data_IF_950429994221
#
_entry.id   IF_950429994221
#
_cell.length_a   1.000
_cell.length_b   1.000
_cell.length_c   1.000
_cell.angle_alpha   90.00
_cell.angle_beta   90.00
_cell.angle_gamma   90.00
#
_symmetry.space_group_name_H-M   'P 1'
#
loop_
_entity.id
_entity.type
_entity.pdbx_description
1 polymer ?
#
# COMPACT_ATOMS: atom_id res chain seq x y z
N UNK A 1 28.64 7.60 39.27
CA UNK A 1 27.86 8.42 38.76
C UNK A 1 27.84 8.80 37.62
N UNK A 2 27.69 7.94 36.48
CA UNK A 2 27.59 8.57 34.89
C UNK A 2 26.20 8.29 34.37
N UNK A 3 25.86 9.64 34.24
CA UNK A 3 24.49 10.02 33.27
C UNK A 3 24.49 9.61 32.01
N UNK A 4 23.47 8.75 31.70
CA UNK A 4 23.50 8.44 30.10
C UNK A 4 22.90 9.90 29.06
N UNK A 5 23.40 10.08 28.00
CA UNK A 5 22.88 10.70 27.61
C UNK A 5 21.87 10.26 26.08
N UNK A 6 20.46 10.86 26.39
CA UNK A 6 19.72 9.98 25.61
C UNK A 6 19.96 10.08 24.06
N UNK A 7 20.12 9.26 23.33
CA UNK A 7 20.27 9.49 21.97
C UNK A 7 18.93 9.76 21.28
N UNK A 8 18.25 11.10 20.87
CA UNK A 8 17.33 11.11 20.35
C UNK A 8 17.17 10.76 18.64
N UNK A 9 16.11 9.66 18.43
CA UNK A 9 16.02 9.03 17.37
C UNK A 9 15.29 10.52 16.03
N UNK A 10 15.39 10.15 14.90
CA UNK A 10 15.03 11.18 14.00
C UNK A 10 13.78 11.23 13.51
N UNK A 11 12.72 10.14 14.27
CA UNK A 11 11.31 10.33 14.13
C UNK A 11 10.17 10.26 15.09
N UNK A 12 10.69 11.52 16.05
CA UNK A 12 10.09 12.42 16.86
C UNK A 12 9.32 13.54 16.89
N UNK A 13 9.57 13.89 15.45
CA UNK A 13 8.72 15.66 15.41
C UNK A 13 9.06 15.55 14.09
N UNK A 14 7.52 15.28 13.55
CA UNK A 14 6.48 15.65 12.08
C UNK A 14 5.63 14.70 11.74
N UNK A 15 4.71 14.38 12.68
CA UNK A 15 3.48 13.51 12.30
C UNK A 15 2.20 14.91 12.05
N UNK A 16 2.30 15.68 11.55
CA UNK A 16 1.56 16.87 10.93
C UNK A 16 0.23 16.00 9.74
N UNK A 17 -0.49 15.53 10.69
CA UNK A 17 -1.52 14.63 10.45
C UNK A 17 -2.82 15.67 9.59
N UNK A 18 -2.75 15.91 8.50
CA UNK A 18 -3.90 17.30 7.59
C UNK A 18 -4.73 16.34 7.47
N UNK A 19 -5.75 17.11 8.68
CA UNK A 19 -7.00 17.08 8.75
C UNK A 19 -8.13 16.84 8.35
N UNK A 20 -8.59 15.56 8.34
CA UNK A 20 -9.86 15.39 7.92
C UNK A 20 -11.24 15.97 8.16
N UNK A 21 -11.70 15.95 7.03
CA UNK A 21 -13.51 16.68 7.45
C UNK A 21 -14.31 15.37 7.76
N UNK A 22 -15.10 15.34 8.29
CA UNK A 22 -16.07 14.36 8.87
C UNK A 22 -17.19 14.80 7.75
N UNK A 23 -17.69 13.33 7.27
CA UNK A 23 -18.82 13.21 6.59
C UNK A 23 -19.87 12.52 7.60
N UNK A 24 -21.51 12.79 7.78
CA UNK A 24 -22.11 12.84 9.22
C UNK A 24 -22.57 11.58 9.47
N UNK A 25 -22.38 11.28 10.59
CA UNK A 25 -23.23 10.08 11.00
C UNK A 25 -24.56 9.62 11.59
N UNK A 26 -25.28 9.04 10.93
CA UNK A 26 -26.75 9.03 11.24
C UNK A 26 -26.57 8.12 12.95
N UNK A 27 -27.60 8.18 13.99
CA UNK A 27 -26.95 7.61 15.05
C UNK A 27 -28.36 6.60 15.34
N UNK A 28 -28.19 5.16 15.87
CA UNK A 28 -28.67 4.07 16.29
C UNK A 28 -28.06 3.68 17.34
N UNK A 29 -29.17 4.01 18.63
CA UNK A 29 -29.05 4.00 20.19
C UNK A 29 -29.10 2.09 20.70
N UNK A 30 -27.82 2.02 21.19
CA UNK A 30 -27.73 0.43 22.17
C UNK A 30 -27.18 1.00 23.62
N UNK A 31 -27.66 0.44 24.81
CA UNK A 31 -27.69 0.80 25.87
C UNK A 31 -26.81 -0.18 26.47
N UNK A 32 -25.42 0.19 27.53
CA UNK A 32 -24.85 -0.52 28.68
C UNK A 32 -24.98 -1.93 28.76
N UNK A 33 -23.61 -2.11 28.96
CA UNK A 33 -23.17 -2.94 29.85
C UNK A 33 -21.69 -3.41 29.77
N UNK A 34 -20.98 -3.52 30.98
CA UNK A 34 -18.97 -4.36 30.70
C UNK A 34 -18.22 -3.41 29.60
N UNK A 35 -16.76 -3.24 30.58
CA UNK A 35 -15.92 -2.49 30.30
C UNK A 35 -15.52 -3.17 29.42
N UNK A 36 -15.49 -3.70 28.62
CA UNK A 36 -14.52 -3.81 26.97
C UNK A 36 -13.57 -2.71 26.88
N UNK A 37 -12.29 -2.70 27.02
CA UNK A 37 -11.47 -1.47 26.22
C UNK A 37 -11.71 -1.85 24.74
N UNK A 38 -12.75 -1.12 24.43
CA UNK A 38 -13.57 -1.28 22.93
C UNK A 38 -11.95 -0.35 22.42
N UNK A 39 -11.26 -1.53 21.56
CA UNK A 39 -9.93 -0.91 21.00
C UNK A 39 -10.67 -0.03 19.59
N UNK A 40 -10.58 0.77 20.13
CA UNK A 40 -11.62 1.50 18.49
C UNK A 40 -10.79 1.55 17.46
N UNK A 41 -11.03 0.63 16.41
CA UNK A 41 -10.26 0.27 15.25
C UNK A 41 -10.78 1.44 14.76
N UNK A 42 -9.01 2.48 14.43
CA UNK A 42 -9.33 3.70 13.20
C UNK A 42 -10.27 3.34 12.57
N UNK A 43 -11.34 4.35 11.76
CA UNK A 43 -11.87 4.65 10.83
C UNK A 43 -11.21 3.79 9.53
N UNK A 44 -11.89 3.56 8.66
CA UNK A 44 -10.91 3.70 7.56
C UNK A 44 -10.66 4.75 6.39
N UNK A 45 -9.48 4.99 6.30
CA UNK A 45 -9.20 6.00 5.36
C UNK A 45 -9.61 5.98 3.93
N UNK A 46 -10.19 6.81 3.50
CA UNK A 46 -11.20 7.11 2.28
C UNK A 46 -10.58 8.34 1.25
N UNK A 47 -10.18 7.71 0.24
CA UNK A 47 -9.39 8.78 -0.91
C UNK A 47 -10.44 8.78 -2.13
N UNK A 48 -11.49 9.47 -2.64
CA UNK A 48 -11.96 10.25 -3.93
C UNK A 48 -11.38 10.78 -4.86
N UNK A 49 -12.06 11.19 -5.75
CA UNK A 49 -11.49 12.08 -6.40
C UNK A 49 -9.90 12.48 -6.90
N UNK A 50 -9.46 11.40 -7.41
CA UNK A 50 -8.34 11.44 -7.11
C UNK A 50 -7.36 12.41 -8.28
N UNK A 51 -6.42 13.39 -7.88
CA UNK A 51 -5.98 14.13 -9.09
C UNK A 51 -4.42 12.84 -9.33
N UNK A 52 -3.82 12.18 -8.58
CA UNK A 52 -3.14 10.80 -9.65
C UNK A 52 -3.11 9.84 -8.66
N UNK A 53 -3.11 8.74 -8.80
CA UNK A 53 -2.48 7.14 -8.61
C UNK A 53 -1.33 6.53 -8.84
N UNK A 54 -0.40 6.50 -8.04
CA UNK A 54 0.58 5.61 -8.69
C UNK A 54 1.08 4.46 -7.96
N UNK A 55 2.23 3.40 -8.65
CA UNK A 55 2.93 2.54 -8.02
C UNK A 55 4.26 2.36 -8.53
N UNK A 56 5.30 2.50 -7.69
CA UNK A 56 6.87 2.85 -7.57
C UNK A 56 7.55 2.55 -6.51
N UNK A 57 8.88 2.91 -7.57
CA UNK A 57 9.97 2.06 -5.87
C UNK A 57 11.06 3.54 -6.19
N UNK A 58 11.22 4.07 -4.65
CA UNK A 58 12.54 5.39 -4.66
C UNK A 58 13.49 4.50 -4.18
N UNK A 59 14.81 5.22 -4.63
CA UNK A 59 15.98 4.97 -4.16
C UNK A 59 16.97 4.22 -5.27
N UNK A 60 17.67 3.83 -5.02
CA UNK A 60 19.44 3.03 -5.98
C UNK A 60 19.07 1.55 -5.60
N UNK A 61 19.19 1.12 -7.25
CA UNK A 61 18.68 -0.36 -7.74
C UNK A 61 19.19 -1.50 -6.30
N UNK A 62 18.72 -2.52 -5.56
CA UNK A 62 19.06 -3.02 -4.80
C UNK A 62 18.98 -2.24 -3.00
N UNK A 63 18.51 -1.33 -2.75
CA UNK A 63 17.95 -0.51 -1.75
C UNK A 63 16.62 0.46 -2.20
N UNK A 64 15.75 -0.40 -3.29
CA UNK A 64 14.47 0.64 -3.86
C UNK A 64 13.72 0.02 -2.68
N UNK A 65 12.89 0.92 -2.00
CA UNK A 65 11.32 1.02 -0.93
C UNK A 65 10.41 1.16 -2.37
N UNK A 66 9.53 0.03 -2.21
CA UNK A 66 7.93 0.46 -3.02
C UNK A 66 7.25 1.03 -2.33
N UNK A 67 6.32 2.11 -2.80
CA UNK A 67 4.94 2.76 -2.35
C UNK A 67 3.94 2.65 -3.61
N UNK A 68 2.82 2.28 -2.83
CA UNK A 68 1.22 3.12 -3.90
C UNK A 68 1.20 4.17 -3.17
N UNK A 69 1.12 5.47 -4.18
CA UNK A 69 0.73 6.56 -3.56
C UNK A 69 -0.61 7.41 -4.12
N UNK A 70 -1.47 7.82 -3.40
CA UNK A 70 -3.05 7.81 -4.03
C UNK A 70 -2.57 9.77 -3.67
N UNK A 71 -3.52 10.61 -4.69
CA UNK A 71 -3.17 12.12 -4.52
C UNK A 71 -4.58 12.61 -4.44
N UNK A 72 -5.24 13.44 -3.71
CA UNK A 72 -6.42 14.48 -4.12
C UNK A 72 -6.05 15.87 -3.67
N UNK A 73 -6.67 16.58 -4.29
CA UNK A 73 -6.63 18.07 -4.15
C UNK A 73 -5.79 18.44 -2.45
N UNK A 74 -6.32 18.51 -1.46
CA UNK A 74 -5.28 18.60 -0.37
C UNK A 74 -4.71 17.39 0.60
N UNK A 75 -4.89 16.09 -0.26
CA UNK A 75 -4.70 14.98 0.46
C UNK A 75 -3.75 13.89 0.18
N UNK A 76 -2.82 13.63 0.18
CA UNK A 76 -1.56 12.21 -0.06
C UNK A 76 -1.51 10.99 0.72
N UNK A 77 -1.77 10.27 0.13
CA UNK A 77 -1.76 8.79 1.02
C UNK A 77 -0.28 7.86 0.29
N UNK A 78 0.39 7.88 0.66
CA UNK A 78 1.48 7.14 0.82
C UNK A 78 1.68 5.76 1.58
N UNK A 79 1.84 4.91 0.96
CA UNK A 79 1.83 3.31 1.60
C UNK A 79 3.07 2.58 0.78
N UNK A 80 3.46 1.79 2.07
CA UNK A 80 4.90 1.12 1.82
C UNK A 80 4.37 -0.37 1.13
N UNK A 81 4.79 -0.81 -0.07
CA UNK A 81 4.37 -2.24 0.06
C UNK A 81 5.61 -3.10 -0.33
N UNK A 82 5.48 -4.64 -0.23
CA UNK A 82 6.79 -5.29 -1.21
C UNK A 82 6.66 -5.22 -2.55
N UNK A 83 7.75 -5.47 -3.04
CA UNK A 83 8.17 -5.26 -4.73
C UNK A 83 6.94 -6.23 -5.00
N UNK A 84 6.68 -8.08 -4.98
CA UNK A 84 6.03 -8.59 -5.39
C UNK A 84 4.30 -8.13 -5.15
N UNK A 85 4.03 -7.64 -4.12
CA UNK A 85 2.98 -6.86 -3.91
C UNK A 85 2.64 -5.69 -5.22
N UNK A 86 3.36 -4.98 -5.67
CA UNK A 86 3.36 -4.00 -6.75
C UNK A 86 3.06 -4.55 -8.07
N UNK A 87 3.93 -6.19 -8.38
CA UNK A 87 4.02 -7.36 -9.38
C UNK A 87 2.82 -7.92 -9.53
N UNK A 88 2.44 -8.21 -8.49
CA UNK A 88 1.19 -8.70 -8.65
C UNK A 88 -0.04 -7.96 -9.10
N UNK A 89 0.01 -7.32 -7.85
CA UNK A 89 -1.48 -6.17 -8.27
C UNK A 89 -0.99 -5.05 -9.48
N UNK A 90 -0.38 -5.23 -10.34
CA UNK A 90 -0.20 -4.59 -11.21
C UNK A 90 -0.64 -5.64 -12.99
N UNK A 91 -0.60 -6.74 -12.23
CA UNK A 91 -0.70 -7.97 -13.41
C UNK A 91 -2.61 -8.11 -13.03
N UNK A 92 -2.61 -8.21 -11.63
CA UNK A 92 -4.24 -8.41 -11.42
C UNK A 92 -5.10 -7.12 -11.71
N UNK A 93 -4.93 -6.33 -11.61
CA UNK A 93 -5.22 -4.79 -11.97
C UNK A 93 -5.97 -4.58 -13.59
N UNK A 94 -4.92 -5.33 -14.60
CA UNK A 94 -4.72 -5.29 -15.97
C UNK A 94 -6.25 -6.38 -16.25
N UNK A 95 -6.08 -7.63 -15.61
CA UNK A 95 -6.58 -8.66 -15.70
C UNK A 95 -8.37 -8.30 -15.06
N UNK A 96 -8.29 -7.59 -13.91
CA UNK A 96 -9.76 -6.98 -13.49
C UNK A 96 -10.24 -6.28 -14.13
N UNK A 97 -9.53 -5.18 -14.94
CA UNK A 97 -10.37 -4.17 -15.51
C UNK A 97 -10.67 -4.95 -16.71
N UNK A 98 -10.39 -5.43 -17.53
CA UNK A 98 -10.64 -6.60 -18.90
C UNK A 98 -11.86 -6.97 -18.21
N UNK A 99 -11.98 -7.94 -17.27
CA UNK A 99 -12.95 -8.75 -16.75
C UNK A 99 -14.37 -8.04 -16.86
N UNK A 100 -13.95 -6.30 -16.33
CA UNK A 100 -15.16 -5.71 -15.85
C UNK A 100 -15.78 -4.91 -17.18
N UNK A 101 -15.04 -5.05 -18.66
CA UNK A 101 -15.41 -4.10 -19.34
C UNK A 101 -15.97 -4.55 -20.65
N UNK A 102 -16.10 -6.18 -20.28
CA UNK A 102 -17.85 -6.11 -21.31
C UNK A 102 -19.28 -5.87 -20.50
N UNK A 103 -19.13 -5.71 -18.98
CA UNK A 103 -20.51 -5.52 -18.14
C UNK A 103 -20.73 -4.05 -18.64
N UNK A 104 -19.34 -3.47 -18.01
CA UNK A 104 -19.08 -1.65 -17.86
C UNK A 104 -18.47 -1.34 -19.26
N UNK A 105 -19.17 -0.96 -20.14
CA UNK A 105 -18.20 -0.77 -20.91
C UNK A 105 -17.59 0.51 -20.51
N UNK A 106 -16.40 1.22 -21.18
CA UNK A 106 -15.86 2.72 -21.21
C UNK A 106 -15.33 3.44 -21.84
N UNK A 107 -15.13 4.45 -21.88
CA UNK A 107 -14.47 5.76 -22.91
C UNK A 107 -13.34 5.10 -23.48
N UNK A 108 -12.56 5.30 -24.75
CA UNK A 108 -10.90 5.24 -25.04
C UNK A 108 -9.85 5.89 -24.25
N UNK A 109 -10.21 6.56 -23.06
CA UNK A 109 -9.29 7.16 -22.19
C UNK A 109 -7.81 6.95 -21.39
N UNK A 110 -7.06 6.86 -21.98
CA UNK A 110 -5.90 6.33 -21.70
C UNK A 110 -5.02 7.89 -21.03
N UNK A 111 -4.38 7.16 -19.74
CA UNK A 111 -3.44 8.37 -19.42
C UNK A 111 -2.16 8.24 -19.15
N UNK A 112 -1.23 8.87 -19.68
CA UNK A 112 0.37 8.72 -19.80
C UNK A 112 0.70 8.16 -18.69
N UNK A 113 1.88 7.24 -18.39
CA UNK A 113 2.32 6.59 -17.30
C UNK A 113 2.78 7.50 -16.49
N UNK A 114 3.24 8.65 -17.13
CA UNK A 114 3.46 9.65 -16.05
C UNK A 114 3.03 10.12 -15.24
N UNK A 115 1.38 10.10 -15.01
CA UNK A 115 0.48 10.71 -14.56
C UNK A 115 0.55 9.80 -13.21
N UNK A 116 0.82 8.77 -13.31
CA UNK A 116 1.10 7.77 -12.25
C UNK A 116 2.23 7.55 -11.73
N UNK A 117 3.34 8.85 -11.46
CA UNK A 117 4.42 8.69 -10.97
C UNK A 117 4.50 9.36 -9.24
N UNK A 118 5.22 8.79 -8.59
CA UNK A 118 5.32 9.17 -7.30
C UNK A 118 5.60 9.97 -7.34
N UNK A 119 5.23 10.95 -6.55
CA UNK A 119 5.80 12.38 -5.88
C UNK A 119 6.51 12.68 -4.33
N UNK A 120 7.53 13.14 -4.32
CA UNK A 120 8.65 13.14 -3.32
C UNK A 120 7.59 14.75 -2.14
N UNK A 121 7.35 14.44 -0.66
CA UNK A 121 8.14 13.26 -0.34
C UNK A 121 7.02 12.10 -0.25
N UNK A 122 7.88 10.97 -0.12
CA UNK A 122 7.33 9.68 0.10
C UNK A 122 7.89 9.48 1.41
N UNK A 123 6.89 9.62 1.94
CA UNK A 123 6.68 9.03 3.70
C UNK A 123 5.60 8.29 3.97
N UNK A 124 5.61 7.07 3.87
CA UNK A 124 5.01 5.54 4.00
C UNK A 124 4.00 6.03 5.86
N UNK A 125 2.70 5.85 5.30
CA UNK A 125 1.73 6.28 6.60
C UNK A 125 1.63 5.03 7.70
N UNK A 126 1.77 3.82 6.48
CA UNK A 126 1.67 2.46 6.71
C UNK A 126 2.59 1.52 5.95
N UNK A 127 2.59 0.61 6.36
CA UNK A 127 2.97 -0.59 5.43
C UNK A 127 1.88 -1.78 5.32
N UNK A 128 1.20 -1.84 4.02
CA UNK A 128 0.24 -2.76 3.68
C UNK A 128 0.90 -4.57 3.64
N UNK A 129 0.37 -4.88 4.10
CA UNK A 129 0.14 -6.56 4.31
C UNK A 129 -0.67 -7.20 3.29
N UNK A 130 -2.24 -6.94 2.92
CA UNK A 130 -2.91 -7.22 2.15
C UNK A 130 -3.17 -5.94 1.12
N UNK A 131 -3.63 -6.31 0.06
CA UNK A 131 -4.17 -5.56 -0.88
C UNK A 131 -5.44 -6.15 -1.97
N UNK A 132 -6.34 -5.18 -1.73
CA UNK A 132 -7.67 -6.12 -2.62
C UNK A 132 -7.79 -5.31 -3.65
N UNK A 133 -8.81 -5.67 -4.68
CA UNK A 133 -9.22 -4.72 -5.57
C UNK A 133 -10.86 -4.97 -5.66
N UNK A 134 -11.52 -4.33 -6.06
CA UNK A 134 -13.25 -4.17 -6.14
C UNK A 134 -13.47 -3.26 -7.35
N UNK A 135 -14.92 -3.37 -7.40
CA UNK A 135 -15.60 -2.34 -8.65
C UNK A 135 -16.95 -2.13 -7.88
N UNK A 136 -16.92 -0.59 -8.08
CA UNK A 136 -18.52 -0.16 -7.65
C UNK A 136 -19.31 0.34 -9.10
N UNK A 137 -19.79 -0.26 -9.16
CA UNK A 137 -21.21 -0.35 -10.52
C UNK A 137 -21.68 0.94 -10.47
N UNK A 138 -22.09 1.30 -9.60
CA UNK A 138 -23.00 2.81 -9.58
C UNK A 138 -22.21 3.73 -9.41
N UNK A 139 -20.80 3.89 -9.26
CA UNK A 139 -20.04 4.84 -9.53
C UNK A 139 -19.18 5.08 -10.31
N UNK A 140 -19.06 3.99 -11.09
CA UNK A 140 -17.70 3.14 -12.28
C UNK A 140 -16.59 3.22 -11.56
N UNK A 141 -16.41 2.92 -10.65
CA UNK A 141 -15.03 3.44 -9.88
C UNK A 141 -14.58 2.02 -9.61
N UNK A 142 -13.27 2.17 -9.42
CA UNK A 142 -12.24 0.78 -9.32
C UNK A 142 -12.15 0.82 -7.38
N UNK A 143 -12.25 0.25 -6.71
CA UNK A 143 -11.88 0.07 -5.14
C UNK A 143 -10.65 -0.23 -5.01
N UNK A 144 -9.10 0.30 -4.37
CA UNK A 144 -7.85 -0.32 -4.42
C UNK A 144 -8.24 -0.20 -2.61
N UNK A 145 -8.25 -1.17 -1.58
CA UNK A 145 -8.16 -1.20 -0.59
C UNK A 145 -6.75 -1.64 -0.25
N UNK A 146 -6.14 -1.32 0.81
CA UNK A 146 -4.91 -1.60 1.30
C UNK A 146 -4.99 -1.53 2.92
N UNK A 147 -4.58 -3.08 3.38
CA UNK A 147 -4.37 -3.11 5.31
C UNK A 147 -2.84 -3.19 5.22
N UNK A 148 -3.35 -2.89 6.82
CA UNK A 148 -1.90 -3.20 7.54
C UNK A 148 -2.80 -4.55 8.58
N UNK A 149 -1.35 -5.13 8.42
CA UNK A 149 -2.43 -6.48 9.69
C UNK A 149 -1.01 -6.33 10.60
N UNK A 150 -1.39 -5.58 11.73
CA UNK A 150 -0.56 -5.50 13.09
C UNK A 150 -1.05 -7.53 13.42
N UNK A 151 0.49 -8.12 13.27
CA UNK A 151 0.40 -8.96 14.58
C UNK A 151 0.12 -8.94 15.47
N UNK A 152 -0.55 -9.18 16.87
CA UNK A 152 0.08 -9.29 18.20
C UNK A 152 1.06 -10.33 18.37
N UNK A 153 2.15 -10.28 17.53
CA UNK A 153 3.43 -11.07 17.88
C UNK A 153 4.73 -10.29 17.92
N UNK A 154 4.85 -8.96 18.31
CA UNK A 154 5.67 -7.93 19.08
C UNK A 154 5.50 -8.67 20.65
N UNK A 155 5.16 -10.10 20.67
CA UNK A 155 5.78 -10.80 22.07
C UNK A 155 6.47 -11.98 21.69
N UNK A 156 7.72 -11.87 21.77
CA UNK A 156 8.59 -12.84 21.96
C UNK A 156 8.56 -13.05 23.48
N UNK A 157 7.96 -14.48 23.33
CA UNK A 157 8.23 -15.35 23.83
C UNK A 157 6.84 -16.64 23.83
N UNK A 158 7.30 -17.97 24.44
CA UNK A 158 6.58 -19.05 24.12
C UNK A 158 5.31 -19.05 24.04
N UNK A 159 4.47 -19.43 23.35
CA UNK A 159 3.79 -20.98 24.20
C UNK A 159 2.77 -21.70 22.60
N UNK A 160 2.57 -22.61 22.75
CA UNK A 160 1.87 -23.67 22.01
C UNK A 160 0.52 -23.23 21.62
N UNK A 161 0.19 -22.70 20.41
CA UNK A 161 -0.85 -22.18 19.81
C UNK A 161 -2.27 -23.57 19.70
N UNK A 162 -3.02 -24.16 19.97
CA UNK A 162 -3.95 -24.49 20.16
C UNK A 162 -5.08 -24.54 19.19
N UNK A 163 -5.26 -25.78 18.35
CA UNK A 163 -5.73 -25.18 17.07
C UNK A 163 -7.45 -24.26 17.31
N UNK A 164 -7.94 -23.81 18.31
CA UNK A 164 -9.63 -23.46 18.56
C UNK A 164 -10.13 -22.05 17.91
N UNK A 165 -9.32 -21.60 17.90
CA UNK A 165 -9.14 -20.29 18.11
C UNK A 165 -9.07 -18.87 16.94
N UNK A 166 -9.65 -19.87 15.55
CA UNK A 166 -9.58 -18.91 14.41
C UNK A 166 -10.63 -18.04 14.72
N UNK A 167 -11.03 -16.94 15.22
CA UNK A 167 -11.52 -15.60 15.60
C UNK A 167 -10.81 -15.28 14.49
N UNK A 168 -11.51 -14.71 13.06
CA UNK A 168 -11.33 -13.77 12.19
C UNK A 168 -10.77 -12.03 12.91
N UNK A 169 -9.81 -11.94 13.98
CA UNK A 169 -9.56 -10.82 14.28
C UNK A 169 -8.71 -9.97 13.21
N UNK A 170 -9.78 -9.29 12.36
CA UNK A 170 -9.21 -8.04 11.68
C UNK A 170 -8.45 -7.24 12.61
N UNK A 171 -7.48 -7.33 12.48
CA UNK A 171 -5.99 -6.41 13.28
C UNK A 171 -5.86 -5.64 13.53
N UNK A 172 -5.63 -4.68 14.26
CA UNK A 172 -5.72 -3.47 15.09
C UNK A 172 -5.08 -2.36 13.53
N UNK A 173 -4.95 -2.43 12.69
CA UNK A 173 -3.87 -1.86 11.99
C UNK A 173 -4.61 -0.75 11.33
N UNK A 174 -4.19 0.22 10.14
CA UNK A 174 -4.70 0.83 9.16
C UNK A 174 -5.61 0.68 7.98
N UNK A 175 -6.26 0.89 7.49
CA UNK A 175 -7.42 0.60 6.14
C UNK A 175 -7.35 1.14 5.06
N UNK A 176 -7.26 1.63 4.41
CA UNK A 176 -7.05 2.71 3.62
C UNK A 176 -7.99 2.01 2.17
N UNK A 177 -9.18 2.77 1.65
CA UNK A 177 -9.89 2.54 0.74
C UNK A 177 -9.56 3.85 -0.52
N UNK A 178 -9.15 3.45 -1.80
CA UNK A 178 -8.66 4.07 -2.77
C UNK A 178 -9.77 3.59 -3.70
N UNK A 179 -10.74 5.37 -4.25
CA UNK A 179 -11.43 5.11 -5.25
C UNK A 179 -11.07 5.90 -6.65
N UNK A 180 -10.57 4.98 -7.70
CA UNK A 180 -10.07 5.63 -8.61
C UNK A 180 -10.76 5.31 -9.68
N UNK A 181 -10.64 5.99 -11.19
CA UNK A 181 -11.08 5.46 -12.51
C UNK A 181 -10.22 4.64 -12.73
N UNK A 182 -10.55 3.37 -14.09
CA UNK A 182 -9.88 2.69 -14.61
C UNK A 182 -9.10 3.12 -15.46
N UNK A 183 -8.92 4.48 -16.35
CA UNK A 183 -7.88 4.79 -16.93
C UNK A 183 -6.52 5.09 -15.61
N UNK A 184 -6.75 5.53 -14.38
CA UNK A 184 -5.78 5.74 -13.22
C UNK A 184 -5.44 4.42 -13.26
N UNK A 185 -5.87 3.38 -13.11
CA UNK A 185 -5.56 2.13 -12.22
C UNK A 185 -5.02 1.16 -13.35
N UNK A 186 -5.42 1.81 -14.70
CA UNK A 186 -4.30 1.31 -15.85
C UNK A 186 -2.96 1.95 -15.78
N UNK A 187 -3.07 3.00 -15.56
CA UNK A 187 -1.34 3.93 -15.25
C UNK A 187 -0.54 3.61 -14.44
N UNK A 188 -1.35 3.65 -13.32
CA UNK A 188 -0.93 2.95 -11.79
C UNK A 188 -0.11 1.62 -12.49
N UNK A 189 -0.95 0.19 -12.90
CA UNK A 189 -0.09 -0.70 -13.00
C UNK A 189 0.60 -0.76 -14.35
N UNK A 190 0.42 0.07 -15.35
CA UNK A 190 1.60 0.40 -15.93
C UNK A 190 3.10 0.49 -15.79
N UNK A 191 3.09 1.70 -14.62
CA UNK A 191 4.17 2.67 -13.80
C UNK A 191 4.73 1.87 -13.10
N UNK A 192 3.70 0.60 -12.16
CA UNK A 192 4.66 -0.31 -11.02
C UNK A 192 4.53 -1.42 -11.62
N UNK A 193 4.50 -2.38 -12.79
CA UNK A 193 5.44 -3.13 -13.32
C UNK A 193 6.50 -2.31 -14.17
N UNK A 194 6.95 -1.24 -14.88
CA UNK A 194 8.17 -0.63 -15.01
C UNK A 194 8.62 -0.52 -13.74
N UNK A 195 8.13 -0.47 -12.85
CA UNK A 195 9.16 -0.01 -11.69
C UNK A 195 9.86 -1.57 -11.36
N UNK A 196 9.06 -2.41 -10.90
CA UNK A 196 9.58 -3.99 -11.03
C UNK A 196 10.86 -4.22 -11.73
N UNK A 197 10.27 -3.93 -12.85
CA UNK A 197 11.20 -4.34 -14.08
C UNK A 197 12.65 -3.79 -13.91
N UNK A 198 12.44 -2.41 -13.89
CA UNK A 198 13.73 -1.31 -13.34
C UNK A 198 14.91 -2.14 -12.06
N UNK A 199 14.95 -3.63 -11.96
CA UNK A 199 15.73 -4.34 -10.88
C UNK A 199 16.97 -4.33 -11.57
N UNK A 200 18.06 -4.86 -10.60
CA UNK A 200 19.17 -4.95 -11.28
C UNK A 200 19.22 -6.41 -12.51
N UNK A 201 19.99 -5.51 -13.26
CA UNK A 201 19.81 -6.14 -14.71
C UNK A 201 20.73 -8.21 -14.33
N UNK A 202 20.18 -9.19 -14.88
CA UNK A 202 20.06 -10.61 -14.82
C UNK A 202 21.73 -10.46 -15.59
N UNK A 203 22.58 -11.46 -14.85
CA UNK A 203 23.62 -11.81 -15.33
C UNK A 203 23.31 -12.96 -16.81
N UNK A 204 23.78 -12.72 -17.87
CA UNK A 204 23.20 -13.62 -18.62
C UNK A 204 24.05 -14.84 -18.42
N UNK A 205 25.06 -15.09 -18.05
CA UNK A 205 25.75 -16.31 -17.44
C UNK A 205 25.15 -17.06 -16.47
N UNK A 206 24.81 -16.39 -14.85
CA UNK A 206 23.93 -17.50 -13.61
C UNK A 206 22.87 -16.78 -13.78
N UNK A 207 22.41 -15.85 -14.16
CA UNK A 207 20.70 -15.21 -14.11
C UNK A 207 20.72 -15.01 -12.98
N UNK A 208 22.15 -14.50 -12.18
CA UNK A 208 21.91 -13.73 -10.66
C UNK A 208 21.47 -12.31 -11.49
N UNK A 209 21.01 -11.05 -9.93
CA UNK A 209 21.24 -9.89 -10.24
C UNK A 209 22.66 -9.24 -10.38
N UNK A 210 23.28 -8.49 -10.97
CA UNK A 210 24.50 -8.14 -11.37
C UNK A 210 24.05 -6.48 -10.32
N UNK A 211 25.03 -6.84 -9.48
CA UNK A 211 25.26 -5.24 -8.80
C UNK A 211 25.82 -3.85 -9.69
N UNK A 212 25.64 -2.94 -9.61
CA UNK A 212 26.18 -1.76 -9.97
C UNK A 212 27.23 -1.65 -9.34
N UNK A 213 28.15 -1.94 -8.55
CA UNK A 213 29.37 -1.84 -7.78
C UNK A 213 30.28 -2.68 -8.50
N UNK A 214 29.64 -3.83 -9.79
CA UNK A 214 30.37 -5.05 -9.80
C UNK A 214 29.85 -6.51 -9.67
N UNK A 215 29.56 -7.42 -10.39
CA UNK A 215 29.10 -8.93 -10.28
C UNK A 215 29.99 -9.70 -10.72
N UNK A 216 30.90 -10.26 -9.49
CA UNK A 216 31.42 -11.30 -9.74
C UNK A 216 30.99 -12.98 -10.60
N UNK A 217 31.01 -13.24 -11.20
CA UNK A 217 29.52 -14.97 -11.66
C UNK A 217 30.06 -15.88 -11.07
N UNK A 218 29.98 -16.39 -10.11
CA UNK A 218 29.81 -18.08 -9.82
C UNK A 218 30.52 -19.11 -11.03
N UNK A 219 29.72 -18.81 -12.45
CA UNK A 219 29.92 -19.73 -13.67
C UNK A 219 31.46 -19.38 -14.07
N UNK A 220 31.97 -17.94 -13.40
CA UNK A 220 33.60 -17.99 -14.21
C UNK A 220 34.76 -18.42 -14.42
N UNK A 221 34.53 -19.86 -12.89
CA UNK A 221 35.37 -20.39 -11.89
C UNK A 221 34.82 -21.82 -12.03
#
# INVERSE_FOLDING_TARGET
MRDGVPVRHPWDRHAEVQRHRRARRAQGKWRRGSAAIVQELPDPIELENLDGLGAGAVGEPGERAFYLQARAADAQLTVLVEKEQVALLATEAVAFLDRIADDYPEDAISLPTQAAELREPTVPLFRARLIGLGFDPERELVLIELRERTTSDDEEDDEVLSAEDVDDEDGDGFVARIYATRPQVRAMAARGAAAVAAGRPLCPLCDMPMDPAGHRCPRWN
#
